data_IF_172869284002
#
_entry.id   IF_172869284002
#
_cell.length_a   1.000
_cell.length_b   1.000
_cell.length_c   1.000
_cell.angle_alpha   90.00
_cell.angle_beta   90.00
_cell.angle_gamma   90.00
#
_symmetry.space_group_name_H-M   'P 1'
#
loop_
_entity.id
_entity.type
_entity.pdbx_description
1 polymer ?
#
# COMPACT_ATOMS: atom_id res chain seq x y z
N UNK A 1 13.96 -7.84 9.75
CA UNK A 1 13.25 -6.34 9.67
C UNK A 1 12.06 -6.05 10.73
N UNK A 2 12.08 -4.95 10.94
CA UNK A 2 10.92 -4.72 11.86
C UNK A 2 9.48 -3.45 10.96
N UNK A 3 8.56 -4.11 9.85
CA UNK A 3 7.55 -3.61 9.60
C UNK A 3 6.95 -2.89 10.08
N UNK A 4 6.56 -1.32 10.15
CA UNK A 4 6.08 -0.38 10.99
C UNK A 4 4.27 -0.36 10.72
N UNK A 5 3.37 -0.92 11.94
CA UNK A 5 2.27 -0.93 12.12
C UNK A 5 1.58 0.19 12.64
N UNK A 6 0.42 0.85 11.17
CA UNK A 6 -0.14 1.75 12.13
C UNK A 6 -1.63 1.65 12.18
N UNK A 7 -2.33 1.75 13.37
CA UNK A 7 -3.80 1.08 13.72
C UNK A 7 -4.74 2.50 13.38
N UNK A 8 -5.70 2.81 12.56
CA UNK A 8 -6.36 3.85 12.25
C UNK A 8 -7.75 3.27 12.61
N UNK A 9 -8.71 3.96 13.30
CA UNK A 9 -10.25 3.76 13.52
C UNK A 9 -10.76 4.37 11.68
N UNK A 10 -11.12 3.55 11.06
CA UNK A 10 -11.35 3.61 9.05
C UNK A 10 -13.00 2.94 9.33
N UNK A 11 -13.81 4.17 8.82
CA UNK A 11 -15.06 3.72 8.53
C UNK A 11 -15.84 2.81 10.06
N UNK A 12 -15.57 3.34 11.64
CA UNK A 12 -15.89 2.54 12.87
C UNK A 12 -15.38 1.40 13.21
N UNK A 13 -14.83 0.88 12.34
CA UNK A 13 -13.69 -0.33 12.79
C UNK A 13 -11.85 0.33 13.02
N UNK A 14 -11.74 -0.36 13.41
CA UNK A 14 -10.34 -0.41 13.89
C UNK A 14 -9.06 -0.99 12.76
N UNK A 15 -8.90 -0.81 12.03
CA UNK A 15 -7.90 -1.54 10.95
C UNK A 15 -6.54 -1.34 11.39
N UNK A 16 -5.85 -2.10 10.78
CA UNK A 16 -4.12 -1.56 11.08
C UNK A 16 -3.74 -1.47 9.37
N UNK A 17 -2.70 -0.97 9.31
CA UNK A 17 -2.09 -0.86 8.02
C UNK A 17 -0.31 -0.51 7.91
N UNK A 18 0.03 -1.19 6.92
CA UNK A 18 1.74 -1.39 6.61
C UNK A 18 2.00 -0.71 5.38
N UNK A 19 3.19 0.22 5.18
CA UNK A 19 3.49 -0.05 3.63
C UNK A 19 4.15 -1.25 3.29
N UNK A 20 3.15 -1.09 1.61
CA UNK A 20 3.47 -2.34 0.65
C UNK A 20 4.93 -2.75 0.70
N UNK A 21 5.48 -2.09 -0.04
CA UNK A 21 7.35 -1.67 0.03
C UNK A 21 8.32 -2.45 1.28
N UNK A 22 7.75 -1.96 2.60
CA UNK A 22 8.21 -2.83 3.86
C UNK A 22 7.77 -4.05 3.87
N UNK A 23 6.83 -4.77 3.40
CA UNK A 23 5.82 -5.57 3.28
C UNK A 23 6.34 -6.71 2.45
N UNK A 24 6.25 -6.21 0.97
CA UNK A 24 7.28 -6.63 -0.14
C UNK A 24 8.81 -7.23 -0.44
N UNK A 25 9.78 -6.14 0.93
CA UNK A 25 11.09 -6.92 1.20
C UNK A 25 10.79 -7.51 2.12
N UNK A 26 9.88 -7.65 3.67
CA UNK A 26 9.59 -8.68 4.20
C UNK A 26 9.31 -9.64 4.03
N UNK A 27 8.12 -9.76 3.16
CA UNK A 27 8.30 -11.27 2.60
C UNK A 27 9.15 -11.73 1.47
N UNK A 28 10.27 -11.41 1.33
CA UNK A 28 11.22 -11.60 -0.07
C UNK A 28 10.85 -12.37 -0.70
N UNK A 29 9.86 -11.44 -1.74
CA UNK A 29 9.12 -11.74 -2.85
C UNK A 29 9.84 -11.39 -3.93
N UNK A 30 10.32 -12.47 -4.77
CA UNK A 30 11.45 -12.02 -6.34
C UNK A 30 10.87 -11.37 -7.49
N UNK A 31 9.74 -11.03 -7.07
CA UNK A 31 9.11 -10.37 -8.48
C UNK A 31 9.12 -8.68 -8.11
N UNK A 32 9.21 -7.78 -8.98
CA UNK A 32 9.23 -6.83 -9.34
C UNK A 32 7.88 -6.15 -8.22
N UNK A 33 7.48 -5.11 -7.46
CA UNK A 33 7.15 -4.82 -6.90
C UNK A 33 6.02 -3.93 -7.22
N UNK A 34 5.89 -3.50 -8.44
CA UNK A 34 5.00 -2.74 -9.14
C UNK A 34 3.98 -3.98 -10.19
N UNK A 35 4.76 -4.98 -10.28
CA UNK A 35 4.20 -5.86 -10.72
C UNK A 35 3.62 -6.74 -9.51
N UNK A 36 3.71 -6.91 -8.37
CA UNK A 36 3.08 -8.06 -7.18
C UNK A 36 2.33 -7.24 -6.59
N UNK A 37 2.41 -5.65 -6.59
CA UNK A 37 1.25 -4.95 -5.90
C UNK A 37 -0.09 -4.68 -7.22
N UNK A 38 0.01 -4.71 -7.95
CA UNK A 38 -1.08 -4.85 -8.87
C UNK A 38 -1.60 -6.17 -9.10
N UNK A 39 -0.83 -6.95 -9.37
CA UNK A 39 -1.38 -8.81 -8.82
C UNK A 39 -1.70 -8.80 -7.84
N UNK A 40 -1.71 -7.86 -6.04
CA UNK A 40 -2.44 -8.51 -5.70
C UNK A 40 -3.97 -7.76 -5.57
N UNK A 41 -4.03 -6.43 -5.60
CA UNK A 41 -5.05 -5.75 -5.80
C UNK A 41 -6.37 -6.14 -6.92
N UNK A 42 -5.52 -6.68 -7.71
CA UNK A 42 -6.36 -7.46 -8.88
C UNK A 42 -7.09 -9.34 -8.44
N UNK A 43 -6.19 -10.02 -8.08
CA UNK A 43 -6.49 -10.91 -7.44
C UNK A 43 -7.03 -11.40 -5.97
N UNK A 44 -7.46 -9.72 -5.63
CA UNK A 44 -8.52 -10.15 -4.53
C UNK A 44 -9.44 -9.23 -4.24
N UNK A 45 -9.43 -8.65 -5.51
CA UNK A 45 -10.68 -7.38 -5.96
C UNK A 45 -10.49 -5.93 -5.04
N UNK A 46 -9.10 -5.79 -4.28
CA UNK A 46 -9.00 -4.95 -3.59
C UNK A 46 -9.35 -3.15 -3.94
N UNK A 47 -10.35 -2.47 -3.38
CA UNK A 47 -10.83 -1.26 -3.32
C UNK A 47 -9.99 0.14 -3.05
N UNK A 48 -9.56 0.86 -3.84
CA UNK A 48 -8.78 1.99 -3.87
C UNK A 48 -9.53 2.72 -2.65
N UNK A 49 -9.32 3.81 -1.29
CA UNK A 49 -9.81 4.67 -0.57
C UNK A 49 -10.51 3.46 0.29
N UNK A 50 -10.80 1.94 0.48
CA UNK A 50 -11.16 1.00 1.46
C UNK A 50 -10.26 0.13 1.92
N UNK A 51 -9.37 -0.58 0.93
CA UNK A 51 -8.35 -1.77 1.47
C UNK A 51 -6.88 -1.00 1.59
N UNK A 52 -6.80 -0.19 0.89
CA UNK A 52 -5.30 0.48 0.10
C UNK A 52 -5.25 1.63 -0.10
N UNK A 53 -4.69 2.42 0.20
CA UNK A 53 -4.47 3.75 -0.12
C UNK A 53 -2.90 3.77 -0.56
N UNK A 54 -3.04 5.13 -2.21
CA UNK A 54 -1.53 5.56 -2.60
C UNK A 54 -1.26 6.64 -1.98
N UNK A 55 0.45 7.07 -1.68
CA UNK A 55 0.58 8.09 -1.28
C UNK A 55 2.11 8.39 -1.82
N UNK A 56 2.37 9.44 -1.74
CA UNK A 56 3.74 10.04 -2.65
C UNK A 56 4.45 10.00 -1.24
N UNK A 57 6.31 8.98 -2.02
CA UNK A 57 7.37 9.66 -1.14
C UNK A 57 7.62 10.50 -1.30
N UNK A 58 7.89 11.37 0.44
CA UNK A 58 8.30 12.25 0.47
C UNK A 58 7.20 13.86 0.64
N UNK A 59 6.18 13.10 0.65
CA UNK A 59 5.23 14.32 0.77
C UNK A 59 4.50 14.02 2.45
N UNK A 60 5.09 15.41 2.95
CA UNK A 60 4.95 15.52 4.46
C UNK A 60 3.20 15.25 4.24
N UNK A 61 2.70 14.17 4.43
CA UNK A 61 1.08 13.97 4.89
C UNK A 61 -0.27 14.07 4.10
N UNK A 62 0.87 14.13 2.65
CA UNK A 62 -0.61 14.37 1.38
C UNK A 62 -0.76 12.77 0.98
N UNK A 63 -2.02 12.48 1.79
CA UNK A 63 -2.63 11.21 0.66
C UNK A 63 -3.51 11.71 -0.22
N UNK A 64 -2.71 11.85 -1.03
CA UNK A 64 -2.73 12.28 -2.79
C UNK A 64 -3.95 10.86 -3.33
N UNK A 65 -5.50 11.21 -3.62
CA UNK A 65 -6.46 9.96 -4.09
C UNK A 65 -6.22 10.25 -5.14
N UNK A 66 -5.28 10.53 -5.97
CA UNK A 66 -4.95 10.59 -7.48
C UNK A 66 -4.11 9.00 -8.14
N UNK A 67 -5.46 8.04 -8.64
CA UNK A 67 -4.95 6.77 -8.81
C UNK A 67 -4.14 7.05 -10.51
N UNK A 68 -4.94 7.84 -10.89
CA UNK A 68 -4.31 8.00 -12.44
C UNK A 68 -3.34 9.61 -12.99
N UNK A 69 -2.51 8.95 -12.90
CA UNK A 69 -1.55 10.02 -13.71
C UNK A 69 -0.23 9.70 -13.13
N UNK A 70 0.69 10.41 -13.38
CA UNK A 70 2.37 11.05 -12.80
C UNK A 70 2.12 12.14 -12.19
N UNK A 71 2.48 10.88 -10.91
CA UNK A 71 2.81 12.52 -9.78
C UNK A 71 3.93 13.12 -10.34
N UNK A 72 3.74 14.45 -10.16
CA UNK A 72 4.89 15.05 -10.61
C UNK A 72 5.18 16.53 -9.15
N UNK A 73 6.15 16.00 -8.28
CA UNK A 73 6.50 17.62 -7.67
C UNK A 73 6.58 18.77 -8.32
N UNK A 74 5.77 20.06 -7.75
CA UNK A 74 4.93 20.87 -8.49
C UNK A 74 6.66 22.34 -8.35
N UNK A 75 7.11 21.97 -7.71
CA UNK A 75 8.51 22.83 -7.29
C UNK A 75 9.48 22.11 -8.12
N UNK A 76 9.71 20.80 -8.55
CA UNK A 76 10.81 20.13 -9.25
C UNK A 76 10.68 19.53 -10.63
N UNK A 77 9.33 19.39 -10.29
CA UNK A 77 9.30 18.87 -12.05
C UNK A 77 9.59 17.27 -11.89
N UNK A 78 10.06 16.96 -11.00
CA UNK A 78 10.66 15.08 -10.89
C UNK A 78 9.19 14.43 -10.56
N UNK A 79 9.06 13.29 -11.32
CA UNK A 79 8.16 12.28 -10.83
C UNK A 79 8.50 11.83 -9.85
N UNK A 80 7.66 11.97 -8.97
CA UNK A 80 7.47 11.03 -7.58
C UNK A 80 7.01 9.46 -7.55
N UNK A 81 7.58 8.89 -6.51
CA UNK A 81 7.21 7.62 -6.37
C UNK A 81 6.27 7.32 -5.93
N UNK A 82 5.34 6.59 -6.46
CA UNK A 82 3.77 5.68 -5.56
C UNK A 82 4.43 4.97 -4.66
N UNK A 83 4.03 5.23 -3.48
CA UNK A 83 3.81 4.81 -2.03
C UNK A 83 2.25 4.28 -1.87
N UNK A 84 2.60 2.67 -1.00
CA UNK A 84 1.45 1.94 -0.77
C UNK A 84 1.14 1.94 0.37
N UNK A 85 -0.19 1.83 1.15
CA UNK A 85 -0.63 1.81 2.09
C UNK A 85 -1.71 0.30 2.35
N UNK A 86 -1.38 -0.53 2.90
CA UNK A 86 -2.24 -1.31 3.03
C UNK A 86 -3.19 -1.72 4.23
N UNK A 87 -4.14 -2.29 4.05
CA UNK A 87 -4.86 -2.68 5.12
C UNK A 87 -4.28 -3.91 5.72
N UNK A 88 -4.01 -4.34 6.97
CA UNK A 88 -3.69 -5.59 7.41
C UNK A 88 -3.83 -6.77 7.23
N UNK A 89 -5.14 -6.71 6.38
CA UNK A 89 -5.81 -7.75 6.54
C UNK A 89 -6.05 -7.63 4.64
N UNK A 90 -5.51 -6.59 4.00
CA UNK A 90 -4.74 -6.60 2.74
C UNK A 90 -3.56 -7.42 3.03
N UNK A 91 -2.69 -7.33 3.78
CA UNK A 91 -1.56 -7.81 3.87
C UNK A 91 -1.37 -9.13 4.29
N UNK A 92 -2.18 -9.73 5.10
CA UNK A 92 -2.74 -10.91 5.27
C UNK A 92 -2.95 -11.31 4.48
N UNK A 93 -1.86 -12.54 3.32
CA UNK A 93 -1.82 -13.31 2.88
C UNK A 93 -2.73 -14.40 4.16
N UNK A 94 -4.11 -14.64 3.45
CA UNK A 94 -5.19 -16.12 3.39
C UNK A 94 -3.50 -17.10 3.62
N UNK A 95 -2.71 -17.33 4.81
CA UNK A 95 -2.38 -18.33 5.41
C UNK A 95 -3.69 -18.97 5.45
N UNK A 96 -4.45 -20.11 4.94
CA UNK A 96 -5.37 -21.05 5.02
C UNK A 96 -4.66 -21.83 6.20
N UNK A 97 -4.62 -21.01 7.60
CA UNK A 97 -4.85 -21.88 8.48
C UNK A 97 -6.04 -23.30 7.82
N UNK A 98 -5.10 -24.27 7.26
CA UNK A 98 -5.50 -25.27 6.86
C UNK A 98 -5.31 -25.94 8.35
N UNK A 99 -6.11 -26.47 9.57
CA UNK A 99 -6.16 -27.05 10.35
C UNK A 99 -5.59 -28.65 9.47
#
# INVERSE_FOLDING_TARGET
MNIKVIQKDFNGEKKRFVNARELHQWLGVGKFFANWIKDRIEKYGFVENLDYFITIANSGNSLSAQSKGKITDAKTGKVLAKEYILSVDMAKLKKNLKN
#
